data_IF_704625816845
#
_entry.id   IF_704625816845
#
_cell.length_a   1.000
_cell.length_b   1.000
_cell.length_c   1.000
_cell.angle_alpha   90.00
_cell.angle_beta   90.00
_cell.angle_gamma   90.00
#
_symmetry.space_group_name_H-M   'P 1'
#
loop_
_entity.id
_entity.type
_entity.pdbx_description
1 polymer ?
#
# COMPACT_ATOMS: atom_id res chain seq x y z
N UNK A 1 -17.93 73.45 -9.10
CA UNK A 1 -16.71 72.73 -7.71
C UNK A 1 -17.07 71.29 -7.45
N UNK A 2 -16.45 70.34 -7.64
CA UNK A 2 -16.92 69.23 -7.58
C UNK A 2 -16.14 69.32 -6.09
N UNK A 3 -16.86 69.05 -5.35
CA UNK A 3 -16.73 68.27 -3.69
C UNK A 3 -16.41 67.10 -3.75
N UNK A 4 -14.94 66.71 -3.15
CA UNK A 4 -14.34 65.61 -3.31
C UNK A 4 -14.76 65.09 -1.52
N UNK A 5 -14.82 63.45 -1.92
CA UNK A 5 -15.96 63.09 -1.13
C UNK A 5 -14.51 61.66 -0.05
N UNK A 6 -14.36 61.70 1.13
CA UNK A 6 -13.23 60.85 2.00
C UNK A 6 -14.20 59.20 1.79
N UNK A 7 -13.19 58.37 1.59
CA UNK A 7 -13.81 57.07 1.89
C UNK A 7 -15.44 56.75 3.03
N UNK A 8 -14.98 57.85 3.96
CA UNK A 8 -16.09 57.06 5.46
C UNK A 8 -17.22 57.94 4.54
N UNK A 9 -17.38 58.86 3.81
CA UNK A 9 -18.31 59.53 3.24
C UNK A 9 -19.00 59.06 1.95
N UNK A 10 -18.21 58.47 1.41
CA UNK A 10 -18.63 57.36 0.08
C UNK A 10 -19.80 56.36 0.68
N UNK A 11 -18.92 55.64 1.63
CA UNK A 11 -19.46 54.45 2.32
C UNK A 11 -21.08 54.63 2.65
N UNK A 12 -20.90 55.95 3.28
CA UNK A 12 -22.30 56.50 3.87
C UNK A 12 -23.15 56.61 2.36
N UNK A 13 -22.83 56.91 1.21
CA UNK A 13 -23.73 57.66 0.27
C UNK A 13 -24.09 56.12 -0.21
N UNK A 14 -23.35 55.01 -0.05
CA UNK A 14 -24.21 53.89 -0.79
C UNK A 14 -24.15 53.04 -0.06
N UNK A 15 -24.42 53.15 1.39
CA UNK A 15 -24.98 52.22 1.97
C UNK A 15 -24.21 50.93 2.39
N UNK A 16 -22.64 51.55 2.59
CA UNK A 16 -21.98 50.37 2.98
C UNK A 16 -20.68 50.56 3.99
N UNK A 17 -19.81 49.46 4.46
CA UNK A 17 -18.86 49.74 5.57
C UNK A 17 -17.75 50.58 5.00
N UNK A 18 -17.32 51.62 6.01
CA UNK A 18 -15.72 51.88 5.15
C UNK A 18 -14.78 51.36 4.94
N UNK A 19 -15.01 49.51 5.41
CA UNK A 19 -13.81 48.60 5.32
C UNK A 19 -14.21 47.91 3.83
N UNK A 20 -15.71 47.77 3.37
CA UNK A 20 -15.91 47.29 2.09
C UNK A 20 -15.37 47.69 0.75
N UNK A 21 -15.30 49.39 1.15
CA UNK A 21 -15.25 50.61 0.03
C UNK A 21 -14.26 50.59 -0.12
N UNK A 22 -12.68 49.87 1.15
CA UNK A 22 -11.32 49.71 1.23
C UNK A 22 -10.95 48.87 0.26
N UNK A 23 -11.46 47.36 0.35
CA UNK A 23 -11.31 46.57 -0.38
C UNK A 23 -11.65 46.18 -1.62
N UNK A 24 -12.86 47.25 -1.84
CA UNK A 24 -13.31 47.38 -3.47
C UNK A 24 -12.18 48.68 -4.04
N UNK A 25 -11.62 49.49 -3.23
CA UNK A 25 -10.67 50.57 -3.57
C UNK A 25 -9.56 49.47 -4.06
N UNK A 26 -9.15 48.68 -3.04
CA UNK A 26 -7.68 47.73 -3.17
C UNK A 26 -7.94 46.85 -4.54
N UNK A 27 -8.87 46.25 -4.82
CA UNK A 27 -8.62 45.34 -5.81
C UNK A 27 -9.05 45.88 -6.99
N UNK A 28 -9.95 46.75 -7.33
CA UNK A 28 -10.53 47.55 -8.36
C UNK A 28 -9.59 48.94 -8.63
N UNK A 29 -8.37 49.16 -7.77
CA UNK A 29 -8.27 50.96 -8.07
C UNK A 29 -7.72 51.62 -9.40
N UNK A 30 -7.42 50.89 -9.94
CA UNK A 30 -7.24 51.73 -11.46
C UNK A 30 -8.67 51.61 -12.44
N UNK A 31 -9.61 51.16 -11.82
CA UNK A 31 -10.74 51.60 -12.53
C UNK A 31 -11.40 52.64 -11.59
N UNK A 32 -11.58 53.03 -10.46
CA UNK A 32 -12.14 54.10 -9.23
C UNK A 32 -11.64 55.54 -9.46
N UNK A 33 -12.02 56.17 -10.28
CA UNK A 33 -11.56 57.33 -10.14
C UNK A 33 -11.49 58.05 -9.02
N UNK A 34 -9.99 58.37 -8.66
CA UNK A 34 -9.84 58.89 -7.27
C UNK A 34 -8.30 59.98 -7.09
N UNK A 35 -7.85 61.12 -6.16
CA UNK A 35 -7.14 61.97 -6.48
C UNK A 35 -6.91 61.66 -4.88
N UNK A 36 -5.80 62.45 -4.62
CA UNK A 36 -5.12 62.19 -3.11
C UNK A 36 -5.25 63.81 -2.99
N UNK A 37 -5.19 64.35 -1.28
CA UNK A 37 -5.88 64.83 -0.91
C UNK A 37 -4.69 66.36 -1.11
N UNK A 38 -5.01 67.35 -1.18
CA UNK A 38 -4.33 68.58 -0.92
C UNK A 38 -3.72 68.91 -0.21
N UNK A 39 -4.45 68.66 1.07
CA UNK A 39 -4.03 68.64 2.43
C UNK A 39 -3.09 68.05 3.08
N UNK A 40 -2.09 67.52 2.79
CA UNK A 40 -1.02 66.93 2.82
C UNK A 40 -1.33 64.85 3.63
N UNK A 41 -2.70 64.74 3.88
CA UNK A 41 -2.86 63.39 4.98
C UNK A 41 -3.00 62.04 4.21
N UNK A 42 -2.50 62.15 2.93
CA UNK A 42 -2.43 61.33 1.99
C UNK A 42 -3.91 60.46 1.53
N UNK A 43 -4.80 61.11 1.98
CA UNK A 43 -5.99 60.08 2.14
C UNK A 43 -6.67 60.26 0.44
N UNK A 44 -7.41 59.22 -0.40
CA UNK A 44 -7.93 59.38 -0.70
C UNK A 44 -9.24 60.06 -1.49
N UNK A 45 -9.56 61.30 -2.43
CA UNK A 45 -10.18 61.73 -2.53
C UNK A 45 -11.11 61.33 -3.61
N UNK A 46 -12.37 61.13 -3.50
CA UNK A 46 -13.30 60.60 -4.74
C UNK A 46 -14.25 61.69 -5.03
N UNK A 47 -14.14 62.16 -6.38
CA UNK A 47 -15.23 63.10 -7.01
C UNK A 47 -16.76 61.85 -7.47
N UNK A 48 -17.75 62.48 -8.17
CA UNK A 48 -18.84 61.72 -8.52
C UNK A 48 -18.70 60.88 -9.20
N UNK A 49 -17.41 60.74 -10.19
CA UNK A 49 -17.03 59.61 -10.95
C UNK A 49 -16.44 58.58 -10.53
N UNK A 50 -15.84 58.87 -9.00
CA UNK A 50 -15.61 57.91 -8.57
C UNK A 50 -16.90 57.24 -7.46
N UNK A 51 -17.41 58.25 -6.92
CA UNK A 51 -18.83 57.48 -6.38
C UNK A 51 -19.58 56.85 -7.22
N UNK A 52 -19.73 57.30 -8.73
CA UNK A 52 -20.64 56.31 -9.79
C UNK A 52 -20.06 54.95 -10.15
N UNK A 53 -18.99 54.80 -10.13
CA UNK A 53 -18.20 53.71 -10.06
C UNK A 53 -18.41 52.32 -8.82
N UNK A 54 -18.27 52.93 -7.36
CA UNK A 54 -18.69 52.72 -6.32
C UNK A 54 -19.67 52.31 -6.34
N UNK A 55 -20.85 52.63 -7.12
CA UNK A 55 -22.21 52.22 -7.34
C UNK A 55 -22.61 51.30 -8.10
N UNK A 56 -21.81 51.40 -9.42
CA UNK A 56 -21.87 49.94 -10.22
C UNK A 56 -20.80 49.42 -9.53
N UNK A 57 -20.06 48.99 -8.85
CA UNK A 57 -19.35 47.62 -8.41
C UNK A 57 -20.81 47.55 -6.65
N UNK A 58 -21.26 48.31 -6.59
CA UNK A 58 -22.02 47.44 -5.54
C UNK A 58 -23.31 46.88 -6.27
N UNK A 59 -23.78 47.32 -7.61
CA UNK A 59 -25.26 46.79 -8.26
C UNK A 59 -24.53 45.52 -8.75
N UNK A 60 -23.54 45.42 -9.08
CA UNK A 60 -22.54 44.28 -9.54
C UNK A 60 -22.37 42.81 -8.69
N UNK A 61 -21.73 43.66 -7.54
CA UNK A 61 -21.67 42.61 -6.09
C UNK A 61 -22.70 42.11 -5.38
N UNK A 62 -23.83 42.95 -5.46
CA UNK A 62 -24.74 42.73 -4.18
C UNK A 62 -26.16 42.30 -5.18
N UNK A 63 -26.42 43.00 -6.26
CA UNK A 63 -27.15 42.37 -6.94
C UNK A 63 -27.70 41.48 -7.71
N UNK A 64 -26.07 41.38 -8.60
CA UNK A 64 -25.67 40.18 -9.25
C UNK A 64 -24.77 39.27 -8.83
N UNK A 65 -24.39 39.61 -7.73
CA UNK A 65 -23.21 38.40 -6.86
C UNK A 65 -22.26 38.10 -7.77
N UNK A 66 -21.68 39.31 -8.87
CA UNK A 66 -20.34 38.78 -8.99
C UNK A 66 -19.55 38.91 -8.16
N UNK A 67 -17.80 38.35 -8.56
CA UNK A 67 -16.88 38.10 -7.71
C UNK A 67 -16.35 39.18 -7.95
N UNK A 68 -15.45 39.64 -7.13
CA UNK A 68 -14.47 41.04 -7.67
C UNK A 68 -13.74 40.57 -8.99
N UNK A 69 -13.22 39.38 -9.24
CA UNK A 69 -12.90 39.19 -10.39
C UNK A 69 -13.62 39.18 -11.75
N UNK A 70 -14.83 39.02 -11.85
CA UNK A 70 -15.57 39.17 -12.72
C UNK A 70 -15.98 40.56 -12.73
N UNK A 71 -16.08 41.56 -11.93
CA UNK A 71 -16.06 43.34 -11.72
C UNK A 71 -15.20 43.48 -12.20
N UNK A 72 -13.95 42.87 -12.09
CA UNK A 72 -12.69 43.62 -12.60
C UNK A 72 -12.29 43.42 -14.17
N UNK A 73 -12.77 42.34 -14.66
CA UNK A 73 -13.09 41.73 -16.03
C UNK A 73 -13.73 42.49 -16.66
N UNK A 74 -15.37 42.47 -16.63
CA UNK A 74 -16.14 43.81 -16.43
C UNK A 74 -15.59 44.94 -16.95
N UNK A 75 -15.11 45.44 -16.09
CA UNK A 75 -14.56 46.75 -16.61
C UNK A 75 -13.45 47.04 -17.46
N UNK A 76 -12.53 45.90 -17.55
CA UNK A 76 -11.45 45.90 -18.37
C UNK A 76 -11.69 45.41 -20.00
N UNK A 77 -13.13 45.35 -20.01
CA UNK A 77 -13.70 44.41 -21.43
C UNK A 77 -14.52 45.73 -21.67
N UNK A 78 -14.90 46.71 -21.07
CA UNK A 78 -15.72 47.91 -21.34
C UNK A 78 -17.35 47.60 -21.55
N UNK A 79 -17.58 46.58 -20.31
CA UNK A 79 -18.54 46.26 -20.38
C UNK A 79 -19.25 44.71 -20.84
N UNK A 80 -18.41 44.21 -21.69
CA UNK A 80 -19.07 42.49 -22.18
C UNK A 80 -19.21 41.55 -20.65
N UNK A 81 -20.58 40.99 -20.67
CA UNK A 81 -20.55 39.89 -20.19
C UNK A 81 -19.51 39.02 -19.75
N UNK A 82 -18.80 38.62 -18.60
CA UNK A 82 -17.84 37.75 -18.23
C UNK A 82 -18.49 36.38 -18.54
N UNK A 83 -17.69 35.47 -19.84
CA UNK A 83 -18.24 34.20 -20.04
C UNK A 83 -16.83 33.57 -19.68
N UNK A 84 -17.39 32.94 -18.58
CA UNK A 84 -16.18 32.10 -18.20
C UNK A 84 -16.09 30.84 -19.00
N UNK A 85 -14.69 30.81 -19.61
CA UNK A 85 -14.83 29.65 -20.01
C UNK A 85 -14.82 28.03 -19.58
N UNK A 86 -16.31 27.26 -20.11
CA UNK A 86 -16.92 26.70 -19.59
C UNK A 86 -15.56 25.73 -18.58
N UNK A 87 -15.97 26.05 -17.62
CA UNK A 87 -15.19 24.97 -16.46
C UNK A 87 -15.96 23.51 -16.34
N UNK A 88 -14.96 22.58 -17.26
CA UNK A 88 -15.71 21.26 -17.08
C UNK A 88 -16.41 20.78 -16.07
N UNK A 89 -17.53 20.83 -16.26
CA UNK A 89 -18.95 21.01 -14.91
C UNK A 89 -18.65 19.88 -14.00
N UNK A 90 -18.75 20.11 -12.91
CA UNK A 90 -18.06 19.70 -11.79
C UNK A 90 -18.65 17.77 -11.78
N UNK A 91 -20.35 17.74 -12.29
CA UNK A 91 -20.49 16.36 -13.14
C UNK A 91 -19.76 15.33 -13.93
N UNK A 92 -19.01 16.28 -14.78
CA UNK A 92 -18.08 15.51 -15.92
C UNK A 92 -16.86 15.38 -15.34
N UNK A 93 -16.01 16.11 -14.28
CA UNK A 93 -15.32 15.70 -13.25
C UNK A 93 -15.50 14.15 -12.69
N UNK A 94 -17.12 14.21 -11.83
CA UNK A 94 -16.90 13.06 -11.09
C UNK A 94 -17.66 12.06 -12.37
N UNK A 95 -18.05 12.11 -13.25
CA UNK A 95 -18.29 11.07 -14.34
C UNK A 95 -17.10 10.64 -14.76
N UNK A 96 -15.46 11.35 -15.12
CA UNK A 96 -14.54 10.94 -15.38
C UNK A 96 -13.95 9.94 -14.21
N UNK A 97 -14.36 10.26 -12.96
CA UNK A 97 -13.48 9.91 -12.24
C UNK A 97 -14.21 8.14 -11.23
N UNK A 98 -15.77 8.48 -11.35
CA UNK A 98 -16.60 7.04 -11.72
C UNK A 98 -16.50 6.02 -12.62
N UNK A 99 -15.95 6.60 -13.82
CA UNK A 99 -15.38 5.61 -14.89
C UNK A 99 -14.08 4.75 -14.73
N UNK A 100 -13.01 5.76 -13.85
CA UNK A 100 -11.69 5.08 -13.70
C UNK A 100 -11.58 4.03 -12.35
N UNK A 101 -12.89 4.53 -11.76
CA UNK A 101 -13.01 3.50 -10.09
C UNK A 101 -13.57 2.44 -10.90
N UNK A 102 -14.28 2.69 -11.56
CA UNK A 102 -15.04 1.26 -12.29
C UNK A 102 -14.13 0.64 -13.00
N UNK A 103 -13.55 1.11 -13.61
CA UNK A 103 -12.06 0.27 -14.37
C UNK A 103 -11.18 -0.61 -13.58
N UNK A 104 -10.22 0.28 -12.66
CA UNK A 104 -9.88 -0.27 -11.51
C UNK A 104 -10.29 -1.37 -10.76
N UNK A 105 -11.77 -1.54 -10.15
CA UNK A 105 -12.56 -1.69 -10.00
C UNK A 105 -12.47 -3.69 -10.39
N UNK A 106 -12.64 -3.26 -11.80
CA UNK A 106 -12.87 -4.65 -12.77
C UNK A 106 -11.25 -5.26 -13.01
N UNK A 107 -10.29 -4.40 -12.83
CA UNK A 107 -8.84 -4.89 -12.96
C UNK A 107 -8.74 -5.67 -11.95
N UNK A 108 -8.69 -5.16 -10.85
CA UNK A 108 -8.63 -6.24 -8.98
C UNK A 108 -9.13 -7.08 -9.06
N UNK A 109 -10.74 -7.63 -9.57
CA UNK A 109 -11.43 -8.56 -9.83
C UNK A 109 -11.10 -9.44 -10.71
N UNK A 110 -10.31 -9.26 -11.99
CA UNK A 110 -9.96 -10.36 -13.13
C UNK A 110 -8.58 -11.01 -11.87
N UNK A 111 -7.85 -9.75 -11.47
CA UNK A 111 -6.34 -9.84 -10.66
C UNK A 111 -7.02 -11.05 -9.47
N UNK A 112 -7.81 -10.80 -8.80
CA UNK A 112 -8.18 -11.87 -7.81
C UNK A 112 -8.58 -12.95 -8.23
N UNK A 113 -9.19 -12.93 -9.47
CA UNK A 113 -9.81 -14.21 -10.03
C UNK A 113 -8.52 -15.42 -10.17
N UNK A 114 -6.94 -14.38 -11.04
CA UNK A 114 -6.22 -15.37 -11.51
C UNK A 114 -5.42 -15.54 -10.30
N UNK A 115 -5.23 -15.21 -9.07
CA UNK A 115 -4.94 -15.43 -8.33
C UNK A 115 -5.44 -16.85 -7.82
N UNK A 116 -6.54 -16.37 -7.21
CA UNK A 116 -7.67 -17.64 -7.03
C UNK A 116 -7.15 -19.03 -7.73
N UNK A 117 -7.36 -18.94 -8.84
CA UNK A 117 -6.76 -20.02 -10.13
C UNK A 117 -5.37 -20.61 -10.07
N UNK A 118 -4.55 -19.63 -9.37
CA UNK A 118 -2.82 -19.84 -9.21
C UNK A 118 -2.68 -20.96 -8.00
N UNK A 119 -3.56 -19.96 -6.85
CA UNK A 119 -3.58 -20.62 -5.46
C UNK A 119 -4.30 -22.34 -5.76
N UNK A 120 -5.34 -22.29 -5.98
CA UNK A 120 -6.26 -23.67 -6.39
C UNK A 120 -4.96 -24.80 -7.27
N UNK A 121 -4.33 -24.12 -8.32
CA UNK A 121 -3.13 -25.53 -8.72
C UNK A 121 -2.45 -25.36 -7.86
N UNK A 122 -1.86 -24.53 -7.67
CA UNK A 122 -1.36 -24.85 -6.48
C UNK A 122 -1.40 -26.06 -5.06
N UNK A 123 -2.46 -25.77 -4.68
CA UNK A 123 -3.00 -26.75 -3.87
C UNK A 123 -2.65 -28.16 -4.03
N UNK A 124 -3.36 -28.48 -5.42
CA UNK A 124 -3.63 -28.97 -6.09
C UNK A 124 -2.15 -30.22 -6.61
N UNK A 125 -1.00 -29.41 -7.42
CA UNK A 125 0.10 -29.76 -7.48
C UNK A 125 0.43 -30.07 -5.97
N UNK A 126 0.56 -29.20 -4.80
CA UNK A 126 0.83 -29.94 -3.63
C UNK A 126 -0.05 -31.42 -3.08
N UNK A 127 -1.24 -31.27 -3.09
CA UNK A 127 -1.68 -32.70 -3.28
C UNK A 127 -1.49 -33.53 -3.53
N UNK A 128 -1.31 -33.53 -4.88
CA UNK A 128 -1.04 -35.16 -6.21
C UNK A 128 0.66 -35.05 -6.10
N UNK A 129 2.07 -34.47 -6.02
CA UNK A 129 2.62 -34.38 -6.01
C UNK A 129 3.57 -34.24 -4.89
N UNK A 130 3.26 -33.35 -4.23
CA UNK A 130 4.47 -32.71 -3.65
C UNK A 130 4.14 -33.57 -1.97
N UNK A 131 3.19 -34.36 -1.37
CA UNK A 131 2.72 -34.55 -0.13
C UNK A 131 3.23 -36.20 -0.79
N UNK A 132 3.12 -37.09 -1.74
CA UNK A 132 3.05 -38.43 -1.96
C UNK A 132 4.65 -38.73 -2.08
N UNK A 133 4.98 -37.59 -2.98
CA UNK A 133 6.86 -37.48 -3.24
C UNK A 133 7.48 -37.87 -1.45
N UNK A 134 6.90 -36.93 -1.32
CA UNK A 134 7.74 -37.23 0.64
C UNK A 134 7.41 -37.96 0.99
N UNK A 135 6.32 -38.39 1.18
CA UNK A 135 5.94 -39.90 1.98
C UNK A 135 6.69 -40.77 1.23
N UNK A 136 6.92 -40.73 -0.33
CA UNK A 136 7.77 -41.55 -0.59
C UNK A 136 9.25 -41.85 -0.46
N UNK A 137 9.47 -40.72 0.00
CA UNK A 137 10.91 -40.21 0.01
C UNK A 137 11.13 -41.05 1.76
N UNK A 138 10.52 -40.43 2.47
CA UNK A 138 10.29 -41.00 3.72
C UNK A 138 10.63 -42.32 4.08
N UNK A 139 9.86 -43.39 3.15
CA UNK A 139 9.80 -44.73 3.24
C UNK A 139 10.70 -45.25 2.88
N UNK A 140 11.34 -44.93 1.40
CA UNK A 140 13.15 -45.01 1.18
C UNK A 140 14.24 -44.78 1.50
N UNK A 141 13.96 -44.10 2.49
CA UNK A 141 15.34 -43.35 3.82
C UNK A 141 15.01 -44.32 5.28
N UNK A 142 13.05 -45.18 5.28
CA UNK A 142 13.31 -45.89 6.45
C UNK A 142 13.79 -47.56 6.14
N UNK A 143 13.40 -47.61 4.64
CA UNK A 143 13.55 -49.05 4.07
C UNK A 143 15.59 -49.22 4.32
N UNK A 144 15.99 -47.89 3.82
CA UNK A 144 17.42 -47.84 3.63
C UNK A 144 18.27 -47.75 5.17
N UNK A 145 17.61 -47.19 5.75
CA UNK A 145 18.08 -47.57 7.52
C UNK A 145 17.44 -48.65 8.08
N UNK A 146 17.07 -49.74 7.74
CA UNK A 146 16.52 -50.68 8.52
C UNK A 146 17.54 -51.45 7.94
N UNK A 147 17.99 -51.27 6.55
CA UNK A 147 19.19 -52.37 5.43
C UNK A 147 20.48 -52.05 6.49
N UNK A 148 20.71 -51.04 6.56
CA UNK A 148 22.11 -50.58 7.38
C UNK A 148 22.27 -51.26 8.75
N UNK A 149 20.96 -51.39 9.62
CA UNK A 149 21.02 -51.82 10.98
C UNK A 149 21.37 -53.50 10.54
N UNK A 150 20.50 -54.00 9.64
CA UNK A 150 20.48 -55.45 9.52
C UNK A 150 22.23 -55.86 9.50
N UNK A 151 22.66 -54.68 8.47
CA UNK A 151 24.09 -55.31 7.95
C UNK A 151 25.13 -55.39 9.20
N UNK A 152 24.78 -54.31 9.88
CA UNK A 152 25.56 -54.24 11.58
C UNK A 152 25.36 -55.41 12.46
N UNK A 153 24.27 -55.78 12.24
CA UNK A 153 24.07 -56.59 12.87
C UNK A 153 24.65 -57.92 12.63
N UNK A 154 24.75 -58.22 11.15
CA UNK A 154 25.39 -59.27 10.60
C UNK A 154 27.16 -59.27 10.48
N UNK A 155 27.49 -57.97 10.71
CA UNK A 155 28.94 -57.88 10.73
C UNK A 155 29.26 -58.07 12.10
N UNK A 156 28.14 -57.64 13.32
CA UNK A 156 28.68 -57.72 14.16
C UNK A 156 28.90 -59.60 15.08
N UNK A 157 27.58 -60.21 14.37
CA UNK A 157 27.01 -61.92 14.02
C UNK A 157 28.71 -62.67 13.94
N UNK A 158 29.00 -61.88 12.38
CA UNK A 158 30.22 -62.60 11.69
C UNK A 158 31.57 -62.61 12.37
N UNK A 159 31.57 -61.41 13.31
CA UNK A 159 32.42 -61.18 14.07
C UNK A 159 32.86 -62.33 15.14
N UNK A 160 31.40 -62.27 16.01
CA UNK A 160 31.44 -63.05 17.01
C UNK A 160 32.06 -64.74 16.64
N UNK A 161 31.33 -64.77 15.85
CA UNK A 161 31.67 -66.32 14.86
C UNK A 161 32.88 -66.50 14.14
N UNK A 162 33.78 -65.49 14.13
CA UNK A 162 35.43 -66.09 13.71
C UNK A 162 35.70 -65.64 14.73
N UNK A 163 35.53 -64.98 16.31
CA UNK A 163 35.95 -65.17 17.47
C UNK A 163 35.94 -66.36 18.13
N UNK A 164 34.66 -66.92 18.39
CA UNK A 164 34.15 -68.43 18.56
C UNK A 164 34.81 -69.43 18.00
N UNK A 165 35.33 -69.53 16.57
CA UNK A 165 36.10 -69.91 15.66
C UNK A 165 37.43 -70.30 15.84
N UNK A 166 38.57 -69.38 16.88
CA UNK A 166 39.83 -68.66 16.97
C UNK A 166 39.95 -69.56 17.99
N UNK A 167 38.95 -69.38 19.52
CA UNK A 167 38.90 -69.91 20.72
C UNK A 167 38.78 -71.30 20.36
N UNK A 168 37.79 -71.95 19.47
CA UNK A 168 37.65 -73.60 19.00
C UNK A 168 39.08 -74.30 17.99
N UNK A 169 39.80 -73.33 17.17
CA UNK A 169 40.90 -73.43 16.82
C UNK A 169 41.90 -73.55 17.84
N UNK A 170 42.13 -72.71 18.94
CA UNK A 170 42.89 -72.69 19.73
C UNK A 170 43.35 -73.66 20.61
N UNK A 171 41.77 -73.64 21.64
CA UNK A 171 41.40 -74.72 22.29
C UNK A 171 42.19 -76.51 21.79
N UNK A 172 41.76 -76.70 20.68
CA UNK A 172 41.90 -77.94 19.95
C UNK A 172 43.84 -77.66 19.88
N UNK A 173 44.23 -76.44 19.58
CA UNK A 173 45.70 -77.14 18.88
C UNK A 173 46.72 -77.36 20.59
N UNK A 174 45.97 -76.87 21.33
CA UNK A 174 46.89 -77.37 22.75
C UNK A 174 46.56 -78.80 23.36
N UNK A 175 47.14 -79.82 22.77
CA UNK A 175 46.88 -81.28 23.49
C UNK A 175 47.80 -81.76 24.87
N UNK A 176 48.14 -80.64 25.47
CA UNK A 176 49.18 -80.65 26.06
C UNK A 176 48.36 -80.27 27.66
N UNK A 177 47.04 -81.03 28.49
CA UNK A 177 47.34 -81.46 29.84
C UNK A 177 46.50 -83.01 29.71
N UNK A 178 47.60 -84.09 30.36
CA UNK A 178 46.96 -85.41 30.57
C UNK A 178 45.90 -85.79 30.45
N UNK A 179 45.69 -87.19 29.40
CA UNK A 179 44.65 -88.13 29.09
C UNK A 179 43.97 -88.71 30.14
N UNK A 180 43.88 -88.65 30.96
CA UNK A 180 43.49 -89.95 31.98
C UNK A 180 42.40 -89.50 32.89
N UNK A 181 41.67 -88.03 32.37
CA UNK A 181 40.37 -87.99 33.82
C UNK A 181 39.96 -87.21 32.95
N UNK A 182 38.83 -87.58 32.10
CA UNK A 182 37.15 -86.85 32.28
C UNK A 182 36.33 -87.45 30.82
N UNK A 183 36.94 -88.28 30.37
CA UNK A 183 35.48 -89.52 29.52
C UNK A 183 33.81 -89.33 30.34
N UNK A 184 33.63 -88.70 31.16
CA UNK A 184 32.55 -88.71 31.55
C UNK A 184 31.93 -87.20 31.97
N UNK A 185 31.43 -86.26 31.56
CA UNK A 185 31.09 -84.97 31.44
C UNK A 185 30.08 -84.28 30.58
N UNK A 186 30.30 -83.97 29.56
CA UNK A 186 29.69 -83.45 28.67
C UNK A 186 28.87 -84.14 27.32
N UNK A 187 28.47 -85.55 26.91
CA UNK A 187 27.53 -86.37 26.33
C UNK A 187 26.90 -86.39 26.82
N UNK A 188 27.01 -87.05 28.59
CA UNK A 188 25.97 -87.17 29.27
C UNK A 188 25.48 -86.18 29.76
N UNK A 189 25.29 -84.63 29.78
CA UNK A 189 24.83 -84.16 29.83
C UNK A 189 23.27 -83.59 28.92
N UNK A 190 23.82 -83.99 27.44
CA UNK A 190 23.04 -83.33 26.51
C UNK A 190 22.09 -84.67 26.63
N UNK A 191 22.01 -85.94 26.40
CA UNK A 191 21.19 -86.58 26.00
C UNK A 191 21.11 -87.52 26.79
N UNK A 192 21.39 -87.54 28.65
CA UNK A 192 20.66 -87.97 29.38
C UNK A 192 19.19 -87.78 29.53
N UNK A 193 17.92 -88.62 29.50
CA UNK A 193 16.61 -88.89 29.30
C UNK A 193 15.93 -87.20 30.69
#
# INVERSE_FOLDING_TARGET
MDKGFTVKEVASFIDETPNVIRNWFKELRQYIPHEKSDKGNGYNIYKREGIERFKEIQALHREQNWSMKQIEHYFATGGESFKPEPEKKAGELIAEELKAIREEMAALREENKQMKEQLDNQETFNKEFVIPGIQQIKGEVSSIRGSIERDKELDESNRAAKEAKQLIAAANENPDTNPDKQKKGFFARLFGK
#
